data_IF_751714530645
#
_entry.id   IF_751714530645
#
_cell.length_a   1.000
_cell.length_b   1.000
_cell.length_c   1.000
_cell.angle_alpha   90.00
_cell.angle_beta   90.00
_cell.angle_gamma   90.00
#
_symmetry.space_group_name_H-M   'P 1'
#
loop_
_entity.id
_entity.type
_entity.pdbx_description
1 polymer ?
#
# COMPACT_ATOMS: atom_id res chain seq x y z
N UNK A 1 -16.70 16.72 6.41
CA UNK A 1 -16.84 16.10 4.98
C UNK A 1 -15.78 16.16 4.63
N UNK A 2 -14.37 17.44 4.80
CA UNK A 2 -13.37 17.37 3.91
C UNK A 2 -12.46 16.04 3.98
N UNK A 3 -12.76 15.38 5.21
CA UNK A 3 -12.29 13.85 5.56
C UNK A 3 -12.52 13.15 4.30
N UNK A 4 -13.99 12.76 4.37
CA UNK A 4 -14.36 11.68 3.27
C UNK A 4 -14.02 12.26 2.08
N UNK A 5 -13.75 13.58 1.34
CA UNK A 5 -13.44 14.13 0.09
C UNK A 5 -11.94 14.16 -0.22
N UNK A 6 -11.16 13.74 0.83
CA UNK A 6 -9.79 13.51 0.90
C UNK A 6 -9.78 11.82 0.61
N UNK A 7 -10.63 11.55 1.19
CA UNK A 7 -9.78 9.58 1.32
C UNK A 7 -10.39 9.41 -0.29
N UNK A 8 -11.77 9.95 -0.81
CA UNK A 8 -12.03 9.54 -1.84
C UNK A 8 -11.58 9.82 -2.85
N UNK A 9 -10.70 11.77 -2.94
CA UNK A 9 -10.09 12.13 -3.85
C UNK A 9 -8.46 11.12 -4.05
N UNK A 10 -7.91 10.52 -3.01
CA UNK A 10 -6.99 9.61 -3.27
C UNK A 10 -7.33 8.18 -3.64
N UNK A 11 -8.84 8.07 -4.39
CA UNK A 11 -9.14 6.51 -5.18
C UNK A 11 -9.72 5.20 -3.73
N UNK A 12 -9.41 5.40 -2.84
CA UNK A 12 -10.25 5.54 -1.63
C UNK A 12 -12.53 5.42 -1.91
N UNK A 13 -12.76 4.07 -1.25
CA UNK A 13 -14.02 3.50 -1.43
C UNK A 13 -14.34 3.71 0.16
N UNK A 14 -15.49 4.32 0.37
CA UNK A 14 -15.79 4.48 2.08
C UNK A 14 -16.67 3.82 2.49
N UNK A 15 -16.98 2.63 2.98
CA UNK A 15 -17.91 1.71 3.38
C UNK A 15 -18.97 2.47 4.55
N UNK A 16 -18.41 2.93 5.40
CA UNK A 16 -19.20 3.89 6.51
C UNK A 16 -18.21 4.32 6.80
N UNK A 17 -18.40 5.80 7.95
CA UNK A 17 -18.06 7.03 8.13
C UNK A 17 -18.43 6.91 9.77
N UNK A 18 -18.04 6.70 11.05
CA UNK A 18 -18.21 6.80 12.54
C UNK A 18 -18.17 8.20 13.35
N UNK A 19 -17.86 9.02 13.85
CA UNK A 19 -17.55 10.09 14.56
C UNK A 19 -17.14 9.05 15.81
N UNK A 20 -16.46 9.67 16.51
CA UNK A 20 -15.55 8.59 17.79
C UNK A 20 -15.67 9.57 18.27
N UNK A 21 -16.57 9.48 19.48
CA UNK A 21 -16.52 10.50 21.06
C UNK A 21 -15.28 10.10 21.85
N UNK A 22 -15.31 8.79 22.05
CA UNK A 22 -14.78 8.48 23.42
C UNK A 22 -13.91 6.70 23.10
N UNK A 23 -13.68 6.40 21.40
CA UNK A 23 -13.11 5.26 21.21
C UNK A 23 -13.64 4.29 20.53
N UNK A 24 -13.32 3.42 20.28
CA UNK A 24 -13.87 1.75 19.30
C UNK A 24 -14.48 1.13 20.56
N UNK A 25 -15.90 0.88 20.84
CA UNK A 25 -16.67 0.01 21.46
C UNK A 25 -16.99 -1.15 20.68
N UNK A 26 -17.14 -2.17 21.88
CA UNK A 26 -17.66 -3.38 21.26
C UNK A 26 -18.51 -4.00 20.05
N UNK A 27 -19.65 -2.50 19.97
CA UNK A 27 -21.00 -2.70 19.30
C UNK A 27 -20.05 -2.15 17.73
N UNK A 28 -19.39 -1.83 17.67
CA UNK A 28 -18.89 -1.16 16.24
C UNK A 28 -17.89 -1.52 15.73
N UNK A 29 -17.21 -2.44 16.61
CA UNK A 29 -15.79 -3.40 16.24
C UNK A 29 -16.57 -4.16 15.88
N UNK A 30 -17.73 -5.15 16.23
CA UNK A 30 -18.53 -6.25 15.53
C UNK A 30 -19.09 -6.02 14.30
N UNK A 31 -19.34 -4.80 14.32
CA UNK A 31 -19.87 -4.75 13.30
C UNK A 31 -19.35 -4.18 12.48
N UNK A 32 -18.07 -3.58 12.42
CA UNK A 32 -17.13 -3.71 11.08
C UNK A 32 -16.38 -5.08 11.34
N UNK A 33 -15.95 -5.99 11.70
CA UNK A 33 -15.86 -6.69 11.87
C UNK A 33 -16.29 -7.69 11.13
N UNK A 34 -18.04 -7.88 11.18
CA UNK A 34 -18.54 -9.30 10.43
C UNK A 34 -19.38 -8.30 9.26
N UNK A 35 -19.06 -7.27 8.83
CA UNK A 35 -19.53 -6.53 7.54
C UNK A 35 -18.77 -6.68 6.17
N UNK A 36 -19.29 -7.30 5.34
CA UNK A 36 -18.33 -8.52 4.12
C UNK A 36 -18.27 -6.87 3.46
N UNK A 37 -18.73 -5.73 3.24
CA UNK A 37 -18.39 -4.65 2.42
C UNK A 37 -16.71 -3.58 3.12
N UNK A 38 -16.94 -3.92 4.19
CA UNK A 38 -15.27 -2.94 5.15
C UNK A 38 -14.49 -3.54 4.31
N UNK A 39 -13.50 -3.74 4.36
CA UNK A 39 -12.44 -4.40 3.85
C UNK A 39 -11.07 -4.10 4.48
N UNK A 40 -10.95 -2.91 5.07
CA UNK A 40 -9.98 -2.42 6.39
C UNK A 40 -10.52 -1.42 7.05
N UNK A 41 -10.32 -0.68 8.73
CA UNK A 41 -10.92 0.51 9.23
C UNK A 41 -9.49 1.04 9.90
N UNK A 42 -9.58 2.42 9.17
CA UNK A 42 -9.24 3.53 9.79
C UNK A 42 -10.07 4.12 10.81
N UNK A 43 -9.21 4.31 11.45
CA UNK A 43 -9.51 5.29 13.07
C UNK A 43 -8.30 6.40 13.59
N UNK A 44 -8.62 7.38 13.46
CA UNK A 44 -8.36 8.57 13.78
C UNK A 44 -8.41 8.54 15.57
N UNK A 45 -7.27 8.67 16.05
CA UNK A 45 -7.16 8.44 17.58
C UNK A 45 -7.06 9.78 18.52
N UNK A 46 -7.77 9.88 18.99
CA UNK A 46 -7.53 11.10 20.42
C UNK A 46 -7.18 10.43 21.47
N UNK A 47 -7.22 11.46 22.81
CA UNK A 47 -6.07 10.99 23.91
C UNK A 47 -7.33 10.32 24.67
N UNK A 48 -8.55 10.55 24.74
CA UNK A 48 -10.08 9.87 25.38
C UNK A 48 -10.31 8.24 25.55
N UNK A 49 -9.68 7.80 24.59
CA UNK A 49 -9.80 6.14 24.50
C UNK A 49 -8.94 5.71 25.19
N UNK A 50 -9.72 4.56 25.81
CA UNK A 50 -8.74 3.89 26.99
C UNK A 50 -8.28 2.69 26.34
N UNK A 51 -7.08 2.42 26.70
CA UNK A 51 -5.85 1.64 26.19
C UNK A 51 -6.61 0.11 26.21
N UNK A 52 -6.55 -0.89 26.95
CA UNK A 52 -6.91 -1.86 27.25
C UNK A 52 -8.52 -2.39 26.51
N UNK A 53 -9.91 -1.48 26.55
CA UNK A 53 -10.77 -1.72 25.66
C UNK A 53 -10.37 -1.33 23.92
N UNK A 54 -9.28 0.06 23.49
CA UNK A 54 -9.04 -0.21 22.61
C UNK A 54 -8.14 -1.34 21.91
N UNK A 55 -7.23 -2.26 22.48
CA UNK A 55 -6.12 -3.02 22.63
C UNK A 55 -7.30 -4.41 22.13
N UNK A 56 -8.15 -4.83 23.19
CA UNK A 56 -9.35 -6.14 22.77
C UNK A 56 -9.88 -5.94 21.65
N UNK A 57 -10.48 -4.56 21.42
CA UNK A 57 -11.14 -4.52 20.08
C UNK A 57 -10.34 -4.83 18.96
N UNK A 58 -9.19 -3.77 18.45
CA UNK A 58 -8.56 -3.90 17.27
C UNK A 58 -7.91 -5.09 17.11
N UNK A 59 -7.63 -5.77 18.46
CA UNK A 59 -7.10 -7.71 18.30
C UNK A 59 -8.71 -8.43 17.73
N UNK A 60 -9.72 -7.66 17.72
CA UNK A 60 -11.01 -8.70 17.23
C UNK A 60 -10.74 -8.25 15.97
N UNK A 61 -10.77 -6.79 15.75
CA UNK A 61 -10.60 -6.34 14.27
C UNK A 61 -9.51 -7.27 13.10
N UNK A 62 -8.26 -6.96 13.78
CA UNK A 62 -7.17 -7.49 13.02
C UNK A 62 -6.88 -9.26 12.60
N UNK A 63 -7.63 -9.94 13.18
CA UNK A 63 -8.22 -11.26 13.31
C UNK A 63 -8.63 -11.63 11.83
N UNK A 64 -8.92 -10.61 11.11
CA UNK A 64 -9.75 -10.61 9.87
C UNK A 64 -9.72 -9.41 8.96
N UNK A 65 -9.29 -8.04 9.40
CA UNK A 65 -9.31 -7.05 8.81
C UNK A 65 -8.26 -6.42 9.20
N UNK A 66 -6.96 -5.79 8.37
CA UNK A 66 -6.02 -4.65 8.73
C UNK A 66 -6.74 -3.53 9.51
N UNK A 67 -6.50 -2.79 10.49
CA UNK A 67 -6.90 -1.57 11.33
C UNK A 67 -5.55 -0.83 11.15
N UNK A 68 -5.72 0.39 10.61
CA UNK A 68 -4.92 1.41 10.62
C UNK A 68 -5.42 2.29 11.67
N UNK A 69 -4.45 3.20 11.88
CA UNK A 69 -4.76 4.59 12.83
C UNK A 69 -4.01 5.34 12.54
N UNK A 70 -4.23 6.76 12.63
CA UNK A 70 -3.76 8.39 13.39
C UNK A 70 -4.23 8.37 14.44
N UNK A 71 -2.68 9.07 14.91
CA UNK A 71 -2.44 9.64 16.86
C UNK A 71 -2.96 10.81 16.61
N UNK A 72 -3.62 11.56 17.26
CA UNK A 72 -3.66 13.04 17.31
C UNK A 72 -3.09 13.59 18.37
N UNK A 73 -1.54 13.41 18.07
CA UNK A 73 -0.31 14.62 18.46
C UNK A 73 -0.18 14.02 19.99
N UNK A 74 -0.58 13.33 20.65
CA UNK A 74 -0.85 12.86 22.54
C UNK A 74 -0.13 12.14 22.65
N UNK A 75 0.91 11.60 24.13
CA UNK A 75 1.51 10.88 24.07
C UNK A 75 0.66 9.39 23.95
N UNK A 76 -0.64 9.96 24.82
CA UNK A 76 -1.75 8.87 25.12
C UNK A 76 -1.85 8.10 23.92
N UNK A 77 -2.64 8.43 22.64
CA UNK A 77 -3.30 8.30 21.66
C UNK A 77 -2.03 7.58 20.64
N UNK A 78 -0.70 7.97 20.92
CA UNK A 78 0.30 7.22 20.27
C UNK A 78 0.56 5.89 20.80
N UNK A 79 0.19 6.16 22.24
CA UNK A 79 0.25 4.43 22.74
C UNK A 79 -0.35 3.75 22.49
N UNK A 80 -2.02 4.33 21.95
CA UNK A 80 -2.96 3.36 22.14
C UNK A 80 -2.61 2.97 20.32
N UNK A 81 -1.85 3.44 19.20
CA UNK A 81 -1.26 2.49 18.18
C UNK A 81 -0.42 1.20 18.56
N UNK A 82 -0.15 1.76 19.68
CA UNK A 82 0.55 0.06 20.42
C UNK A 82 0.77 -1.44 20.07
N UNK A 83 -0.94 -1.50 19.80
CA UNK A 83 -1.04 -2.57 19.36
C UNK A 83 -0.18 -3.65 18.44
N UNK A 84 0.96 -4.94 18.48
CA UNK A 84 1.19 -5.60 17.52
C UNK A 84 0.21 -5.52 16.62
N UNK A 85 0.41 -5.72 15.22
CA UNK A 85 -0.72 -5.91 14.02
C UNK A 85 -1.12 -4.27 13.44
N UNK A 86 -1.14 -3.44 14.54
CA UNK A 86 -2.05 -1.97 13.88
C UNK A 86 -1.04 -1.40 13.45
N UNK A 87 -1.67 -0.84 11.96
CA UNK A 87 -0.76 -0.02 10.72
C UNK A 87 -0.57 1.82 11.35
N UNK A 88 0.26 1.80 11.78
CA UNK A 88 0.31 3.28 12.55
C UNK A 88 0.66 4.17 11.46
N UNK A 89 -0.25 5.33 10.95
CA UNK A 89 0.36 5.87 9.68
C UNK A 89 0.33 7.50 10.68
N UNK A 90 1.05 8.30 9.94
CA UNK A 90 1.03 9.60 10.62
C UNK A 90 0.44 10.95 10.05
N UNK A 91 -0.23 10.78 8.56
CA UNK A 91 -1.20 11.52 7.85
C UNK A 91 -2.53 10.75 7.62
N UNK A 92 -3.47 11.56 6.77
CA UNK A 92 -4.36 10.72 6.36
C UNK A 92 -3.94 10.01 4.80
N UNK A 93 -2.88 10.72 4.12
CA UNK A 93 -2.30 10.39 3.19
C UNK A 93 -1.68 9.24 3.18
N UNK A 94 -0.86 9.13 4.62
CA UNK A 94 -0.18 8.03 4.52
C UNK A 94 -0.90 6.32 5.33
N UNK A 95 -2.23 6.77 5.66
CA UNK A 95 -3.81 5.88 5.97
C UNK A 95 -4.34 5.40 4.39
N UNK A 96 -4.23 6.15 3.40
CA UNK A 96 -5.14 6.07 2.49
C UNK A 96 -3.99 5.21 1.60
N UNK A 97 -2.64 5.93 1.31
CA UNK A 97 -1.69 4.79 0.97
C UNK A 97 -1.69 3.39 1.24
N UNK A 98 -1.11 3.38 2.74
CA UNK A 98 -1.25 1.87 3.10
C UNK A 98 -2.59 1.01 2.95
N UNK A 99 -4.31 1.83 3.15
CA UNK A 99 -4.93 1.54 2.94
C UNK A 99 -5.24 0.60 1.45
N UNK A 100 -4.99 1.46 0.35
CA UNK A 100 -4.77 0.71 -0.87
C UNK A 100 -4.21 -0.27 -0.80
N UNK A 101 -2.82 -0.19 -1.16
CA UNK A 101 -2.00 -1.40 -0.72
C UNK A 101 -2.78 -2.95 -0.18
N UNK A 102 -2.94 -2.45 1.34
CA UNK A 102 -3.40 -3.96 2.18
C UNK A 102 -4.81 -4.17 1.71
N UNK A 103 -5.46 -3.42 0.60
CA UNK A 103 -6.86 -3.80 0.21
C UNK A 103 -6.96 -4.26 -0.62
N UNK A 104 -6.22 -3.64 -1.94
CA UNK A 104 -6.32 -3.99 -3.33
C UNK A 104 -5.01 -5.25 -3.04
N UNK A 105 -4.19 -5.47 -2.88
CA UNK A 105 -3.15 -6.54 -3.38
C UNK A 105 -2.88 -7.46 -2.00
N UNK A 106 -2.55 -8.61 -2.72
CA UNK A 106 -1.99 -9.65 -2.07
C UNK A 106 -1.09 -8.95 -1.04
N UNK A 107 -1.28 -9.94 0.04
CA UNK A 107 0.07 -9.33 1.42
C UNK A 107 1.37 -9.99 0.66
N UNK A 108 2.47 -9.62 1.28
CA UNK A 108 3.68 -9.84 0.70
C UNK A 108 4.15 -11.11 1.37
N UNK A 109 4.45 -12.29 -0.08
CA UNK A 109 4.91 -13.27 0.80
C UNK A 109 6.37 -13.62 1.73
N UNK A 110 7.18 -12.52 1.14
CA UNK A 110 8.32 -12.00 1.63
C UNK A 110 8.87 -10.88 1.51
N UNK A 111 10.29 -10.34 1.59
CA UNK A 111 10.87 -8.92 1.72
C UNK A 111 12.07 -9.06 0.54
N UNK A 112 11.86 -9.80 -0.53
CA UNK A 112 12.53 -9.89 -1.65
C UNK A 112 11.81 -8.79 -2.96
N UNK A 113 12.20 -7.28 -2.89
CA UNK A 113 11.96 -6.19 -4.03
C UNK A 113 12.68 -6.63 -5.50
N UNK A 114 11.43 -6.17 -6.24
CA UNK A 114 11.94 -6.04 -7.79
C UNK A 114 11.85 -4.15 -7.73
N UNK A 115 12.52 -3.55 -8.60
CA UNK A 115 12.75 -2.47 -9.10
C UNK A 115 12.83 -2.44 -10.81
N UNK A 116 11.49 -2.00 -11.65
CA UNK A 116 11.37 -1.89 -13.05
C UNK A 116 10.87 -0.84 -12.87
N UNK A 117 11.25 0.29 -14.42
CA UNK A 117 11.00 0.69 -15.12
C UNK A 117 11.60 1.63 -15.69
N UNK A 118 11.39 2.87 -16.43
CA UNK A 118 12.57 3.72 -17.53
C UNK A 118 13.30 4.88 -16.92
N UNK A 119 13.52 5.15 -15.92
CA UNK A 119 14.11 6.03 -15.21
C UNK A 119 15.20 5.58 -14.12
N UNK A 120 15.79 4.88 -14.50
CA UNK A 120 17.22 4.28 -13.86
C UNK A 120 17.68 5.23 -12.56
N UNK A 121 18.14 6.29 -12.49
CA UNK A 121 18.31 7.33 -11.48
C UNK A 121 17.36 7.03 -10.46
N UNK A 122 16.08 7.32 -10.63
CA UNK A 122 15.23 6.76 -9.47
C UNK A 122 14.71 5.65 -9.00
N UNK A 123 15.02 4.67 -10.17
CA UNK A 123 14.74 3.02 -9.68
C UNK A 123 16.12 3.08 -8.33
N UNK A 124 17.62 3.50 -8.07
CA UNK A 124 17.95 3.33 -7.63
C UNK A 124 17.82 4.05 -6.42
N UNK A 125 17.22 5.31 -5.83
CA UNK A 125 16.51 6.30 -5.31
C UNK A 125 15.74 5.22 -4.62
N UNK A 126 14.78 4.54 -5.48
CA UNK A 126 13.58 3.72 -4.75
C UNK A 126 14.37 2.71 -4.08
N UNK A 127 15.37 1.82 -4.40
CA UNK A 127 15.86 0.69 -3.88
C UNK A 127 16.45 1.00 -2.85
N UNK A 128 17.02 2.06 -2.66
CA UNK A 128 17.48 2.37 -1.38
C UNK A 128 16.83 2.89 -0.16
N UNK A 129 15.26 3.67 -0.69
CA UNK A 129 14.22 3.21 0.16
C UNK A 129 14.20 2.45 0.57
N UNK A 130 13.79 1.53 -0.41
CA UNK A 130 13.66 0.21 0.21
C UNK A 130 14.36 -0.96 1.24
N UNK A 131 15.31 -0.25 0.71
CA UNK A 131 16.12 -0.88 1.82
C UNK A 131 16.28 -0.40 3.34
N UNK A 132 16.11 0.36 3.19
CA UNK A 132 15.63 1.28 4.72
C UNK A 132 14.68 0.60 5.60
N UNK A 133 13.53 0.36 4.68
CA UNK A 133 12.54 -0.41 5.51
C UNK A 133 12.70 -2.07 5.76
N UNK A 134 14.04 -2.48 5.41
CA UNK A 134 14.42 -3.76 5.38
C UNK A 134 14.23 -4.85 4.03
N UNK A 135 13.26 -4.15 2.83
CA UNK A 135 13.30 -5.28 1.89
C UNK A 135 14.97 -5.35 1.54
N UNK A 136 14.88 -6.91 0.84
CA UNK A 136 16.10 -7.18 0.21
C UNK A 136 16.07 -6.98 -1.02
N UNK A 137 17.04 -6.22 -1.50
CA UNK A 137 17.01 -6.38 -3.52
C UNK A 137 17.64 -7.68 -3.77
N UNK A 138 17.10 -8.74 -3.87
CA UNK A 138 17.99 -9.56 -4.64
C UNK A 138 18.58 -8.76 -5.76
N UNK A 139 20.26 -9.18 -5.65
CA UNK A 139 21.22 -8.47 -6.44
C UNK A 139 20.90 -8.25 -7.94
N UNK A 140 19.93 -8.85 -8.98
CA UNK A 140 19.72 -8.66 -10.06
C UNK A 140 18.15 -7.94 -10.50
N UNK A 141 17.51 -7.53 -9.72
CA UNK A 141 15.95 -7.40 -9.68
C UNK A 141 15.95 -5.58 -9.88
N UNK A 142 16.99 -5.29 -10.78
CA UNK A 142 16.48 -3.51 -11.21
C UNK A 142 16.30 -3.60 -12.45
N UNK A 143 15.94 -3.51 -13.40
CA UNK A 143 15.58 -2.88 -14.63
C UNK A 143 15.19 -1.87 -14.60
N UNK A 144 16.31 -1.22 -15.40
CA UNK A 144 15.82 0.19 -16.05
C UNK A 144 15.60 0.50 -17.78
N UNK A 145 14.78 0.40 -18.00
CA UNK A 145 14.62 0.64 -19.42
C UNK A 145 14.96 2.21 -19.57
N UNK A 146 15.59 2.56 -20.72
CA UNK A 146 16.32 3.95 -21.45
C UNK A 146 14.54 5.12 -20.92
N UNK A 147 14.78 6.45 -21.29
CA UNK A 147 13.35 6.99 -21.46
C UNK A 147 12.94 7.22 -22.54
N UNK A 148 12.88 6.25 -23.29
CA UNK A 148 12.14 5.94 -24.88
C UNK A 148 11.64 5.00 -24.83
N UNK A 149 11.84 4.28 -23.52
CA UNK A 149 11.24 2.21 -23.34
C UNK A 149 9.60 2.69 -23.97
N UNK A 150 9.52 1.75 -24.70
CA UNK A 150 7.63 1.28 -25.43
C UNK A 150 7.56 0.54 -24.17
N UNK A 151 5.91 0.54 -24.43
CA UNK A 151 4.94 -0.20 -23.49
C UNK A 151 5.30 -1.79 -23.55
N UNK A 152 5.51 -2.14 -24.80
CA UNK A 152 6.45 -4.21 -25.06
C UNK A 152 7.66 -3.97 -24.08
N UNK A 153 8.34 -3.53 -24.37
CA UNK A 153 9.66 -3.35 -23.27
C UNK A 153 9.59 -3.04 -21.77
N UNK A 154 8.60 -2.10 -21.37
CA UNK A 154 8.41 -2.09 -20.01
C UNK A 154 7.38 -3.74 -19.42
N UNK A 155 6.46 -4.08 -20.51
CA UNK A 155 5.49 -5.17 -20.20
C UNK A 155 6.78 -6.64 -20.28
N UNK A 156 7.75 -6.69 -20.96
CA UNK A 156 9.16 -7.55 -21.11
C UNK A 156 9.65 -8.10 -19.64
N UNK A 157 9.91 -6.97 -19.42
CA UNK A 157 11.10 -6.29 -18.08
C UNK A 157 10.12 -6.88 -17.17
N UNK A 158 8.95 -6.24 -16.82
CA UNK A 158 8.09 -7.02 -15.65
C UNK A 158 7.48 -8.51 -15.79
N UNK A 159 7.14 -8.69 -17.11
CA UNK A 159 7.58 -10.29 -16.99
C UNK A 159 8.52 -11.44 -16.53
N UNK A 160 9.24 -10.62 -17.34
CA UNK A 160 10.82 -11.67 -16.78
C UNK A 160 10.94 -11.08 -15.11
N UNK A 161 10.56 -10.62 -14.55
CA UNK A 161 10.89 -10.31 -13.36
C UNK A 161 9.68 -11.10 -12.34
N UNK A 162 8.44 -11.11 -12.68
CA UNK A 162 7.53 -11.96 -12.35
C UNK A 162 7.19 -13.26 -12.40
N UNK A 163 7.91 -14.11 -13.82
CA UNK A 163 7.93 -15.48 -14.08
C UNK A 163 9.26 -16.21 -13.32
N UNK A 164 10.50 -15.10 -13.58
CA UNK A 164 12.07 -15.00 -12.25
C UNK A 164 12.03 -15.98 -10.70
N UNK A 165 10.48 -15.82 -10.04
CA UNK A 165 9.93 -16.90 -9.23
C UNK A 165 10.99 -15.93 -7.86
N UNK A 166 11.67 -14.85 -7.86
CA UNK A 166 12.79 -14.31 -7.57
C UNK A 166 12.63 -13.09 -6.39
N UNK A 167 10.91 -12.86 -6.67
CA UNK A 167 10.46 -11.53 -6.49
C UNK A 167 9.50 -11.65 -5.77
N UNK A 168 8.97 -11.06 -4.35
CA UNK A 168 7.87 -11.69 -3.88
C UNK A 168 6.61 -9.88 -3.94
N UNK A 169 7.67 -8.89 -4.23
CA UNK A 169 7.06 -7.87 -4.70
C UNK A 169 7.64 -7.00 -5.83
N UNK A 170 6.68 -6.10 -6.45
CA UNK A 170 7.20 -5.47 -7.69
C UNK A 170 6.98 -4.03 -7.73
N UNK A 171 7.93 -3.08 -7.57
CA UNK A 171 7.58 -1.69 -7.74
C UNK A 171 7.63 -1.29 -9.29
N UNK A 172 6.97 -0.92 -9.81
CA UNK A 172 6.87 -0.35 -11.35
C UNK A 172 6.88 1.05 -11.70
N UNK A 173 8.18 2.05 -12.11
CA UNK A 173 8.37 3.27 -12.33
C UNK A 173 8.36 3.36 -13.67
N UNK A 174 7.22 4.34 -13.67
CA UNK A 174 7.21 5.31 -14.78
C UNK A 174 7.01 6.39 -14.83
N UNK A 175 8.06 6.92 -15.76
CA UNK A 175 8.12 8.29 -15.75
C UNK A 175 7.93 8.96 -17.64
N UNK A 176 6.66 9.54 -17.40
CA UNK A 176 6.21 10.58 -18.19
C UNK A 176 7.40 11.23 -19.56
N UNK A 177 7.85 10.99 -20.68
CA UNK A 177 8.45 11.82 -21.26
C UNK A 177 7.86 12.16 -22.87
N UNK A 178 8.33 12.94 -23.59
CA UNK A 178 7.99 13.23 -24.71
C UNK A 178 7.90 12.11 -26.07
N UNK A 179 8.84 10.93 -25.15
CA UNK A 179 8.58 9.92 -26.71
C UNK A 179 8.52 9.02 -26.31
N UNK A 180 7.51 8.58 -24.68
CA UNK A 180 6.67 7.60 -24.38
C UNK A 180 5.13 7.99 -24.21
N UNK A 181 4.46 7.06 -23.57
CA UNK A 181 3.21 6.98 -23.66
C UNK A 181 2.51 6.19 -22.21
N UNK A 182 3.02 7.15 -20.88
CA UNK A 182 2.09 6.83 -19.79
C UNK A 182 1.14 5.70 -19.60
N UNK A 183 0.22 6.18 -20.16
CA UNK A 183 -1.16 5.33 -20.14
C UNK A 183 -0.82 4.05 -20.68
N UNK A 184 -0.19 4.05 -21.88
CA UNK A 184 -0.18 1.99 -22.49
C UNK A 184 0.81 2.00 -21.85
N UNK A 185 2.00 2.60 -21.03
CA UNK A 185 2.69 1.91 -20.52
C UNK A 185 2.00 0.93 -19.06
N UNK A 186 1.37 1.73 -18.39
CA UNK A 186 0.57 1.41 -17.55
C UNK A 186 -0.55 0.08 -18.12
N UNK A 187 -0.66 0.43 -18.71
CA UNK A 187 -1.81 -0.97 -19.17
C UNK A 187 -1.38 -2.20 -19.49
N UNK A 188 -0.54 -2.12 -20.25
CA UNK A 188 0.32 -3.08 -20.64
C UNK A 188 1.21 -3.57 -19.44
N UNK A 189 1.90 -3.35 -18.29
CA UNK A 189 2.30 -3.10 -17.44
C UNK A 189 0.66 -4.07 -16.15
N UNK A 190 -0.04 -3.68 -16.33
CA UNK A 190 -1.15 -4.36 -15.63
C UNK A 190 -1.25 -4.95 -16.02
N UNK A 191 -1.64 -5.08 -17.72
CA UNK A 191 -1.92 -6.76 -18.07
C UNK A 191 -1.20 -8.07 -17.72
N UNK A 192 0.27 -8.17 -17.72
CA UNK A 192 1.23 -8.52 -16.92
C UNK A 192 0.83 -9.33 -15.47
N UNK A 193 1.01 -8.11 -14.41
CA UNK A 193 0.78 -8.03 -13.51
C UNK A 193 -1.09 -8.81 -12.61
N UNK A 194 -1.59 -8.76 -13.37
CA UNK A 194 -3.10 -9.58 -13.41
C UNK A 194 -2.74 -10.75 -13.58
N UNK A 195 -1.88 -11.03 -14.18
CA UNK A 195 -1.76 -12.98 -14.57
C UNK A 195 -0.76 -13.64 -13.38
N UNK A 196 -0.21 -12.70 -12.42
CA UNK A 196 0.66 -12.51 -11.24
C UNK A 196 -0.33 -12.53 -9.92
N UNK A 197 -0.90 -12.91 -9.57
CA UNK A 197 -1.84 -12.28 -8.03
C UNK A 197 -1.17 -12.82 -7.20
N UNK A 198 -0.18 -13.63 -7.00
CA UNK A 198 0.93 -14.28 -5.70
C UNK A 198 1.62 -13.14 -5.49
N UNK A 199 1.98 -11.96 -6.56
CA UNK A 199 3.22 -10.96 -6.37
C UNK A 199 2.26 -9.56 -5.62
N UNK A 200 3.08 -8.94 -4.72
CA UNK A 200 2.01 -7.85 -4.34
C UNK A 200 3.13 -6.96 -5.24
N UNK A 201 2.39 -5.66 -6.10
CA UNK A 201 2.72 -4.89 -6.83
C UNK A 201 2.13 -3.12 -6.62
N UNK A 202 2.92 -2.53 -6.80
CA UNK A 202 2.90 -1.10 -6.92
C UNK A 202 3.55 -0.28 -7.90
N UNK A 203 2.62 0.56 -8.20
CA UNK A 203 3.01 1.58 -9.90
C UNK A 203 3.34 2.77 -9.05
N UNK A 204 4.12 3.51 -10.25
CA UNK A 204 4.98 5.01 -9.54
C UNK A 204 5.08 5.27 -10.99
N UNK A 205 3.55 6.11 -10.81
CA UNK A 205 3.51 7.70 -12.24
C UNK A 205 4.20 9.09 -12.20
N UNK A 206 4.97 9.56 -12.59
CA UNK A 206 5.43 10.44 -12.49
C UNK A 206 5.29 11.14 -13.89
N UNK A 207 4.42 12.58 -14.02
CA UNK A 207 4.49 13.17 -15.29
C UNK A 207 3.03 12.66 -15.96
N UNK A 208 2.01 11.50 -15.28
CA UNK A 208 1.00 11.46 -15.91
C UNK A 208 0.05 12.16 -15.64
N UNK A 209 -1.26 11.81 -15.31
CA UNK A 209 -2.79 11.61 -15.48
C UNK A 209 -2.51 12.05 -13.91
N UNK A 210 -3.33 13.09 -12.96
CA UNK A 210 -3.39 12.93 -11.04
C UNK A 210 -4.48 12.40 -10.95
N UNK A 211 -5.40 11.68 -11.84
CA UNK A 211 -6.62 11.06 -11.36
C UNK A 211 -6.02 9.73 -11.35
N UNK A 212 -5.39 8.63 -11.99
CA UNK A 212 -5.09 7.62 -11.64
C UNK A 212 -4.47 7.07 -10.30
N UNK A 213 -5.57 6.06 -9.58
CA UNK A 213 -5.30 5.98 -8.67
C UNK A 213 -4.79 4.52 -8.18
N UNK A 214 -5.29 3.21 -9.32
CA UNK A 214 -5.37 2.17 -9.56
C UNK A 214 -4.79 1.94 -11.19
N UNK A 215 -4.41 0.49 -11.94
CA UNK A 215 -4.60 0.15 -13.03
C UNK A 215 -4.92 -1.56 -13.02
N UNK A 216 -4.88 -2.04 -13.85
CA UNK A 216 -5.58 -3.30 -13.75
C UNK A 216 -6.89 -3.53 -13.07
N UNK A 217 -7.40 -4.72 -13.60
CA UNK A 217 -8.06 -5.65 -12.93
C UNK A 217 -8.07 -5.91 -11.27
N UNK A 218 -7.00 -6.42 -10.82
CA UNK A 218 -7.02 -6.58 -9.54
C UNK A 218 -7.02 -4.92 -8.64
N UNK A 219 -6.43 -3.66 -9.47
CA UNK A 219 -6.44 -2.70 -8.85
C UNK A 219 -4.85 -2.05 -8.08
N UNK A 220 -4.57 -2.67 -8.55
CA UNK A 220 -2.75 -1.88 -8.59
C UNK A 220 -2.55 -0.67 -8.08
N UNK A 221 -1.94 -0.20 -6.97
CA UNK A 221 -1.93 1.12 -6.40
C UNK A 221 -1.20 1.88 -6.90
N UNK A 222 -1.31 2.87 -7.54
CA UNK A 222 -0.66 4.34 -8.62
C UNK A 222 -0.44 4.78 -7.49
N UNK A 223 0.98 5.87 -7.17
CA UNK A 223 1.45 6.38 -6.09
C UNK A 223 2.33 7.48 -7.47
N UNK A 224 2.42 8.71 -6.89
CA UNK A 224 2.87 10.20 -7.21
C UNK A 224 4.49 9.94 -7.11
N UNK A 225 5.14 8.97 -6.11
CA UNK A 225 6.29 9.60 -5.35
C UNK A 225 6.59 7.47 -4.92
N UNK A 226 7.44 7.54 -5.13
CA UNK A 226 8.67 6.29 -4.59
C UNK A 226 8.33 5.79 -3.30
N UNK A 227 8.41 7.05 -2.55
CA UNK A 227 8.61 7.04 -1.31
C UNK A 227 6.91 6.69 -0.28
N UNK A 228 6.04 6.92 -1.28
CA UNK A 228 4.84 6.63 -0.66
C UNK A 228 4.55 5.17 -1.12
N UNK A 229 4.54 4.84 -2.33
CA UNK A 229 4.55 3.17 -2.68
C UNK A 229 5.57 2.55 -1.92
N UNK A 230 6.69 2.55 -1.54
CA UNK A 230 7.45 2.11 -0.63
C UNK A 230 7.11 2.25 1.24
N UNK A 231 6.65 3.31 1.44
CA UNK A 231 6.17 3.17 2.68
C UNK A 231 4.64 2.66 3.09
N UNK A 232 4.38 2.54 1.89
CA UNK A 232 2.67 1.63 2.27
C UNK A 232 3.00 -0.35 1.50
N UNK A 233 4.05 -0.30 0.96
CA UNK A 233 4.74 -2.17 0.98
C UNK A 233 5.63 -2.27 2.35
N UNK A 234 5.92 -1.25 2.96
CA UNK A 234 6.50 -1.35 3.87
C UNK A 234 5.62 -2.00 5.04
N UNK A 235 4.42 -1.03 5.45
CA UNK A 235 2.98 -1.65 6.05
C UNK A 235 2.81 -2.41 5.89
N UNK A 236 2.24 -2.81 4.73
CA UNK A 236 1.48 -3.89 4.59
C UNK A 236 2.60 -5.32 4.79
N UNK A 237 3.90 -5.33 4.74
CA UNK A 237 5.05 -6.19 4.36
C UNK A 237 5.12 -6.79 6.10
N UNK A 238 4.88 -5.43 6.81
CA UNK A 238 4.99 -5.44 8.23
C UNK A 238 4.02 -6.30 9.42
N UNK A 239 2.55 -5.84 8.51
CA UNK A 239 1.08 -6.68 8.66
C UNK A 239 1.59 -7.77 8.53
N UNK A 240 1.94 -8.22 7.10
CA UNK A 240 2.10 -9.27 6.83
C UNK A 240 2.63 -10.50 7.51
N UNK A 241 3.92 -10.14 8.35
CA UNK A 241 4.86 -11.20 8.93
C UNK A 241 3.89 -10.74 10.20
N UNK A 242 3.05 -9.91 11.12
CA UNK A 242 2.81 -10.09 12.03
C UNK A 242 1.80 -11.36 11.85
N UNK A 243 0.89 -11.29 10.73
CA UNK A 243 -0.01 -12.20 10.65
C UNK A 243 0.57 -13.91 10.47
N UNK A 244 1.34 -14.11 9.67
CA UNK A 244 2.00 -15.69 9.77
C UNK A 244 2.99 -15.79 10.99
N UNK A 245 3.35 -14.59 11.71
CA UNK A 245 3.99 -14.87 13.36
C UNK A 245 2.31 -15.77 14.19
N UNK A 246 1.61 -15.90 13.91
CA UNK A 246 -0.08 -16.24 14.78
C UNK A 246 -0.48 -17.18 13.98
N UNK A 247 -0.61 -17.66 12.80
CA UNK A 247 -0.88 -18.82 12.13
C UNK A 247 -0.08 -20.15 12.19
#
# INVERSE_FOLDING_TARGET
MALLEHVTHDGCGVASFVPLEDGLDGELNDFWRDDPHTRAVGLYLNSAADHATFTGAAHGLLRRKPVLTIAGGHPRAVALCSPPGVVRTTSLDELTDAARMLVDQPLPAGNRLAVVGNAGGLAVIAADAARAYGFAEPGEHRISLGPDATPPEIAEAVEAVACGGRADIIVVMIVGTRTNVPAAMTTAVADILDQHPELTAAAVLTGGADDVHRIGARGIPVYREHDRAIRALAHAHRYATWRRDRD
#
